data_IF_679566352099
#
_entry.id   IF_679566352099
#
_cell.length_a   1.000
_cell.length_b   1.000
_cell.length_c   1.000
_cell.angle_alpha   90.00
_cell.angle_beta   90.00
_cell.angle_gamma   90.00
#
_symmetry.space_group_name_H-M   'P 1'
#
loop_
_entity.id
_entity.type
_entity.pdbx_description
1 polymer ?
#
# COMPACT_ATOMS: atom_id res chain seq x y z
N UNK A 1 2.93 -9.26 19.87
CA UNK A 1 2.58 -8.58 18.71
C UNK A 1 4.00 -7.72 18.24
N UNK A 2 4.10 -7.61 17.29
CA UNK A 2 5.33 -7.02 16.64
C UNK A 2 4.81 -5.40 16.21
N UNK A 3 5.26 -4.58 16.61
CA UNK A 3 4.65 -3.49 15.92
C UNK A 3 4.89 -3.59 13.92
N UNK A 4 4.32 -2.39 13.92
CA UNK A 4 4.50 -1.92 11.98
C UNK A 4 5.99 -1.37 11.78
N UNK A 5 6.31 -1.99 10.98
CA UNK A 5 7.88 -0.98 10.61
C UNK A 5 7.73 0.23 9.94
N UNK A 6 8.49 1.00 9.76
CA UNK A 6 8.55 2.27 9.08
C UNK A 6 8.56 2.21 7.41
N UNK A 7 8.98 0.57 7.05
CA UNK A 7 8.62 0.52 5.77
C UNK A 7 7.32 -0.36 5.08
N UNK A 8 6.74 -0.58 6.08
CA UNK A 8 5.19 -1.44 6.33
C UNK A 8 4.39 0.01 6.05
N UNK A 9 4.58 0.42 6.93
CA UNK A 9 3.63 2.02 6.73
C UNK A 9 3.78 2.61 5.65
N UNK A 10 4.97 2.95 5.33
CA UNK A 10 4.79 4.13 4.58
C UNK A 10 4.33 2.48 3.03
N UNK A 11 4.66 1.74 3.19
CA UNK A 11 3.99 0.98 2.02
C UNK A 11 2.49 0.78 1.95
N UNK A 12 1.86 0.72 3.26
CA UNK A 12 0.61 1.38 3.19
C UNK A 12 -0.14 2.62 3.03
N UNK A 13 0.81 3.28 3.38
CA UNK A 13 0.24 4.79 3.11
C UNK A 13 0.36 5.08 1.49
N UNK A 14 0.90 4.67 1.00
CA UNK A 14 1.19 4.80 -1.04
C UNK A 14 -0.29 4.55 -1.48
N UNK A 15 -0.69 3.20 -0.77
CA UNK A 15 -1.23 1.89 -1.13
C UNK A 15 -2.33 2.65 -0.70
N UNK A 16 -3.25 3.36 0.54
CA UNK A 16 -4.24 3.80 0.65
C UNK A 16 -4.45 5.78 0.27
N UNK A 17 -3.39 6.04 -0.54
CA UNK A 17 -4.25 6.71 -1.88
C UNK A 17 -4.04 6.99 -3.33
N UNK A 18 -4.28 5.04 -3.30
CA UNK A 18 -4.64 4.44 -4.73
C UNK A 18 -3.17 4.15 -5.35
N UNK A 19 -1.64 4.11 -4.93
CA UNK A 19 -0.89 3.46 -5.60
C UNK A 19 -0.90 1.99 -5.57
N UNK A 20 -0.90 1.43 -7.11
CA UNK A 20 -0.84 -0.23 -6.96
C UNK A 20 0.48 -0.12 -6.35
N UNK A 21 1.23 -1.91 -6.18
CA UNK A 21 2.81 -2.33 -6.32
C UNK A 21 3.73 -1.56 -6.84
N UNK A 22 3.17 -1.52 -7.74
CA UNK A 22 4.18 -1.16 -8.91
C UNK A 22 4.74 0.36 -8.69
N UNK A 23 3.76 1.08 -8.66
CA UNK A 23 4.22 2.29 -8.20
C UNK A 23 4.91 2.72 -7.58
N UNK A 24 4.20 2.24 -6.18
CA UNK A 24 4.87 2.06 -4.91
C UNK A 24 6.36 2.11 -5.24
N UNK A 25 6.41 0.80 -5.60
CA UNK A 25 7.67 0.09 -5.88
C UNK A 25 9.30 1.31 -6.80
N UNK A 26 8.31 1.89 -7.78
CA UNK A 26 9.21 3.03 -8.44
C UNK A 26 9.39 4.21 -7.07
N UNK A 27 8.30 4.70 -6.90
CA UNK A 27 8.35 5.90 -5.52
C UNK A 27 9.50 5.24 -4.38
N UNK A 28 9.66 4.07 -4.21
CA UNK A 28 10.10 4.06 -3.19
C UNK A 28 11.94 3.54 -3.65
N UNK A 29 12.03 3.28 -4.75
CA UNK A 29 13.15 2.50 -5.29
C UNK A 29 13.43 1.07 -5.37
N UNK A 30 12.03 0.30 -5.16
CA UNK A 30 11.77 -1.01 -4.20
C UNK A 30 11.35 -1.68 -5.57
N UNK A 31 11.56 -3.23 -5.87
CA UNK A 31 10.31 -4.17 -6.73
C UNK A 31 8.92 -4.05 -5.96
N UNK A 32 8.19 -5.25 -7.04
CA UNK A 32 6.87 -4.78 -7.08
C UNK A 32 6.60 -5.91 -5.70
N UNK A 33 7.71 -6.81 -6.13
CA UNK A 33 7.22 -7.87 -4.71
C UNK A 33 7.87 -7.40 -3.91
N UNK A 34 8.63 -7.06 -3.84
CA UNK A 34 9.41 -6.41 -1.92
C UNK A 34 7.99 -5.70 -1.48
N UNK A 35 7.30 -4.63 -2.53
CA UNK A 35 6.33 -3.74 -1.53
C UNK A 35 5.09 -4.86 -1.06
N UNK A 36 4.75 -5.94 -2.07
CA UNK A 36 3.87 -6.80 -2.24
C UNK A 36 4.26 -7.83 -0.72
N UNK A 37 5.63 -8.23 -0.36
CA UNK A 37 6.12 -8.56 0.79
C UNK A 37 5.74 -8.10 2.14
N UNK A 38 6.38 -6.43 2.02
CA UNK A 38 5.74 -5.93 2.96
C UNK A 38 4.52 -5.64 3.58
N UNK A 39 3.63 -5.57 2.54
CA UNK A 39 1.86 -5.50 2.75
C UNK A 39 1.93 -6.69 3.28
N UNK A 40 2.03 -7.96 2.75
CA UNK A 40 1.79 -9.18 3.75
C UNK A 40 2.40 -9.39 4.50
N UNK A 41 3.21 -8.95 4.73
CA UNK A 41 3.83 -8.35 6.48
C UNK A 41 2.82 -7.38 7.23
N UNK A 42 2.94 -6.15 7.00
CA UNK A 42 1.55 -5.55 7.92
C UNK A 42 0.45 -6.20 7.51
N UNK A 43 -0.45 -6.82 6.86
CA UNK A 43 -1.52 -7.92 7.20
C UNK A 43 -1.16 -8.58 8.32
N UNK A 44 -0.36 -9.78 8.10
CA UNK A 44 0.30 -10.78 9.17
C UNK A 44 -0.17 -10.20 10.32
N UNK A 45 0.87 -8.88 10.82
CA UNK A 45 1.18 -8.16 11.93
C UNK A 45 -0.18 -7.18 12.46
N UNK A 46 -1.22 -6.97 11.26
CA UNK A 46 -2.61 -5.94 12.09
C UNK A 46 -3.52 -7.46 11.86
N UNK A 47 -2.99 -8.88 11.84
CA UNK A 47 -4.15 -9.67 12.22
C UNK A 47 -5.31 -9.43 10.90
N UNK A 48 -5.01 -9.43 9.60
CA UNK A 48 -5.84 -9.00 8.07
C UNK A 48 -5.52 -9.95 7.43
N UNK A 49 -6.24 -10.19 6.27
CA UNK A 49 -6.37 -11.14 4.96
C UNK A 49 -6.01 -10.22 4.24
N UNK A 50 -6.63 -9.15 3.77
CA UNK A 50 -6.51 -8.28 2.68
C UNK A 50 -5.79 -6.72 3.09
N UNK A 51 -5.16 -6.31 1.65
CA UNK A 51 -4.50 -5.12 1.53
C UNK A 51 -5.47 -3.41 2.35
N UNK A 52 -6.95 -3.72 1.63
CA UNK A 52 -7.90 -2.68 2.33
C UNK A 52 -8.26 -3.13 3.34
N UNK A 53 -8.20 -4.12 4.05
CA UNK A 53 -8.22 -4.72 5.47
C UNK A 53 -7.62 -4.34 6.24
N UNK A 54 -5.91 -4.01 5.63
CA UNK A 54 -4.79 -3.94 6.25
C UNK A 54 -4.70 -2.02 6.40
N UNK A 55 -4.81 -1.51 5.53
CA UNK A 55 -5.23 -0.20 5.48
C UNK A 55 -6.03 0.33 6.45
N UNK A 56 -7.57 0.02 6.25
CA UNK A 56 -8.23 0.23 7.57
C UNK A 56 -8.10 -0.11 8.87
N UNK A 57 -8.12 -1.20 9.22
CA UNK A 57 -7.52 -1.19 10.63
C UNK A 57 -6.02 -0.25 10.98
N UNK A 58 -5.34 -0.16 9.69
CA UNK A 58 -3.75 0.63 10.10
C UNK A 58 -4.98 2.37 10.48
N UNK A 59 -5.55 3.03 9.54
CA UNK A 59 -6.13 3.97 10.02
C UNK A 59 -6.96 4.29 11.39
N UNK A 60 -7.72 3.38 11.28
CA UNK A 60 -8.76 2.87 12.81
C UNK A 60 -7.78 2.74 13.96
N UNK A 61 -6.21 2.35 14.18
CA UNK A 61 -5.35 2.31 15.10
C UNK A 61 -4.59 3.49 15.21
N UNK A 62 -4.55 4.44 14.59
CA UNK A 62 -4.21 5.55 13.96
C UNK A 62 -2.72 5.36 13.78
N UNK A 63 -2.31 4.47 13.55
CA UNK A 63 -0.96 4.08 12.59
C UNK A 63 -1.12 5.10 11.07
N UNK A 64 -1.59 5.06 10.71
CA UNK A 64 -1.85 5.73 9.26
C UNK A 64 -2.79 7.24 9.53
N UNK A 65 -2.20 8.17 9.52
CA UNK A 65 -2.85 9.47 9.53
C UNK A 65 -3.01 9.85 7.62
N UNK A 66 -4.14 10.54 7.51
CA UNK A 66 -4.33 11.46 6.56
C UNK A 66 -3.83 12.86 6.86
N UNK A 67 -2.75 13.74 7.19
CA UNK A 67 -2.50 14.34 7.25
C UNK A 67 -2.19 15.20 5.85
N UNK A 68 -2.71 16.12 5.46
CA UNK A 68 -2.74 16.64 3.93
C UNK A 68 -1.20 17.36 3.71
N UNK A 69 -0.15 16.54 4.54
CA UNK A 69 0.96 16.70 4.14
C UNK A 69 1.39 15.38 4.04
N UNK A 70 0.72 15.17 2.28
CA UNK A 70 1.37 14.33 1.10
C UNK A 70 2.84 14.50 1.21
N UNK A 71 3.60 14.35 0.76
CA UNK A 71 5.12 15.01 0.22
C UNK A 71 4.48 15.06 -1.01
N UNK A 72 4.38 16.23 -1.85
CA UNK A 72 4.57 16.52 -2.97
C UNK A 72 5.78 16.79 -3.26
N UNK A 73 7.03 16.25 -3.08
CA UNK A 73 7.90 16.01 -3.73
C UNK A 73 8.67 15.19 -4.66
N UNK A 74 7.62 13.97 -4.85
CA UNK A 74 7.97 12.90 -5.76
C UNK A 74 6.76 12.60 -6.81
N UNK A 75 6.71 14.04 -7.53
CA UNK A 75 6.19 13.87 -9.08
C UNK A 75 7.48 14.28 -9.95
N UNK A 76 7.78 13.34 -10.49
CA UNK A 76 7.42 13.15 -11.79
C UNK A 76 6.53 12.12 -12.68
N UNK A 77 5.46 13.05 -13.56
CA UNK A 77 4.85 12.08 -14.73
C UNK A 77 5.25 10.65 -14.88
N UNK A 78 4.11 10.12 -13.92
CA UNK A 78 4.51 8.58 -14.65
C UNK A 78 2.67 9.05 -15.56
N UNK A 79 2.84 8.38 -16.84
CA UNK A 79 1.63 8.63 -17.96
C UNK A 79 1.20 7.80 -17.32
N UNK A 80 -0.48 8.40 -17.35
CA UNK A 80 -2.19 7.37 -16.76
C UNK A 80 -1.97 6.50 -17.87
N UNK A 81 -1.28 5.22 -17.47
CA UNK A 81 -1.91 4.05 -18.08
C UNK A 81 -2.79 3.41 -17.06
N UNK A 82 -3.83 3.71 -18.14
CA UNK A 82 -5.29 3.01 -17.99
C UNK A 82 -4.57 1.84 -18.27
N UNK A 83 -4.97 0.74 -17.40
CA UNK A 83 -5.63 -0.34 -17.43
C UNK A 83 -5.26 -1.71 -15.76
N UNK A 84 -6.11 -1.72 -15.22
CA UNK A 84 -6.03 -3.19 -14.62
C UNK A 84 -7.85 -3.79 -15.09
N UNK A 85 -7.61 -5.00 -16.09
CA UNK A 85 -9.18 -5.57 -16.09
C UNK A 85 -9.34 -5.86 -14.85
N UNK A 86 -10.75 -5.60 -14.20
CA UNK A 86 -11.11 -6.72 -13.13
C UNK A 86 -10.96 -8.04 -13.62
N UNK A 87 -9.92 -8.53 -12.85
CA UNK A 87 -10.62 -10.50 -12.77
C UNK A 87 -10.97 -10.61 -11.93
N UNK A 88 -12.26 -10.77 -12.09
CA UNK A 88 -13.47 -11.35 -11.93
C UNK A 88 -12.81 -12.86 -11.41
N UNK A 89 -12.32 -13.53 -10.83
CA UNK A 89 -12.26 -14.78 -10.88
C UNK A 89 -13.77 -15.03 -9.99
N UNK A 90 -14.50 -15.27 -10.53
CA UNK A 90 -15.82 -16.33 -10.13
C UNK A 90 -16.04 -17.35 -9.23
N UNK A 91 -16.32 -17.08 -8.46
CA UNK A 91 -16.80 -18.59 -8.12
C UNK A 91 -17.11 -19.58 -8.59
N UNK A 92 -16.45 -21.02 -8.67
CA UNK A 92 -17.47 -22.29 -8.93
C UNK A 92 -16.69 -23.21 -8.16
#
# INVERSE_FOLDING_TARGET
>A
MKPLTERELTCLQWVSIGKTSWETGRILGLAERTINFHIQNACRKLGVHSRQAAITTAMRTGLLSFDEDAPDTASPLLPRVTMQPEVRHNAN
#
